data_IF_710682772771
#
_entry.id   IF_710682772771
#
_cell.length_a   1.000
_cell.length_b   1.000
_cell.length_c   1.000
_cell.angle_alpha   90.00
_cell.angle_beta   90.00
_cell.angle_gamma   90.00
#
_symmetry.space_group_name_H-M   'P 1'
#
loop_
_entity.id
_entity.type
_entity.pdbx_description
1 polymer ?
#
# COMPACT_ATOMS: atom_id res chain seq x y z
N UNK A 1 -22.27 3.95 -9.69
CA UNK A 1 -21.10 5.15 -10.32
C UNK A 1 -19.83 5.21 -9.91
N UNK A 2 -19.75 4.75 -8.70
CA UNK A 2 -18.44 4.87 -8.06
C UNK A 2 -18.11 4.09 -8.60
N UNK A 3 -18.36 2.54 -8.30
CA UNK A 3 -17.36 1.37 -9.05
C UNK A 3 -16.75 1.28 -10.49
N UNK A 4 -16.66 2.82 -10.99
CA UNK A 4 -16.27 3.22 -12.38
C UNK A 4 -14.67 3.81 -12.15
N UNK A 5 -14.21 4.30 -10.43
CA UNK A 5 -13.55 4.99 -10.17
C UNK A 5 -12.80 4.11 -8.86
N UNK A 6 -11.92 2.80 -9.32
CA UNK A 6 -11.42 1.61 -7.72
C UNK A 6 -10.24 2.88 -7.11
N UNK A 7 -9.79 4.29 -7.71
CA UNK A 7 -8.96 4.80 -6.73
C UNK A 7 -9.26 5.90 -5.92
N UNK A 8 -10.85 6.06 -6.04
CA UNK A 8 -11.17 6.95 -5.05
C UNK A 8 -11.17 6.68 -3.51
N UNK A 9 -10.76 8.10 -2.70
CA UNK A 9 -10.07 7.45 -1.87
C UNK A 9 -10.82 8.93 -0.37
N UNK A 10 -11.31 8.22 0.43
CA UNK A 10 -12.29 8.88 1.47
C UNK A 10 -11.53 9.53 2.94
N UNK A 11 -10.48 10.70 2.60
CA UNK A 11 -9.22 11.34 3.86
C UNK A 11 -10.05 12.66 3.97
N UNK A 12 -11.26 13.07 4.60
CA UNK A 12 -11.37 13.89 4.89
C UNK A 12 -11.82 15.15 4.01
N UNK A 13 -11.82 14.05 3.02
CA UNK A 13 -11.95 14.75 1.33
C UNK A 13 -12.43 13.50 0.50
N UNK A 14 -12.74 13.78 -0.76
CA UNK A 14 -12.59 13.04 -2.09
C UNK A 14 -10.94 13.19 -2.97
N UNK A 15 -10.60 12.29 -2.76
CA UNK A 15 -9.34 11.87 -3.70
C UNK A 15 -9.48 10.90 -4.72
N UNK A 16 -9.38 11.34 -5.97
CA UNK A 16 -9.25 10.18 -6.84
C UNK A 16 -7.52 10.00 -7.68
N UNK A 17 -7.37 8.64 -7.13
CA UNK A 17 -6.16 7.99 -8.22
C UNK A 17 -6.86 7.30 -9.13
N UNK A 18 -5.77 8.18 -10.54
CA UNK A 18 -7.07 7.96 -11.54
C UNK A 18 -6.88 6.08 -12.03
N UNK A 19 -5.78 5.48 -11.88
CA UNK A 19 -5.50 3.75 -11.81
C UNK A 19 -6.15 3.81 -11.20
N UNK A 20 -6.15 1.94 -11.63
CA UNK A 20 -6.64 0.77 -11.37
C UNK A 20 -5.66 0.14 -10.58
N UNK A 21 -5.28 0.54 -9.48
CA UNK A 21 -4.19 -0.61 -8.78
C UNK A 21 -4.44 -1.54 -7.90
N UNK A 22 -3.33 -2.54 -7.86
CA UNK A 22 -3.79 -3.74 -6.83
C UNK A 22 -3.70 -3.07 -5.29
N UNK A 23 -3.64 -2.06 -5.33
CA UNK A 23 -3.36 -1.88 -3.80
C UNK A 23 -2.95 0.21 -3.96
N UNK A 24 -4.10 1.19 -2.86
CA UNK A 24 -3.79 2.29 -2.53
C UNK A 24 -3.05 2.74 -1.35
N UNK A 25 -3.16 3.94 -0.94
CA UNK A 25 -2.34 4.59 0.26
C UNK A 25 -3.51 3.71 1.17
N UNK A 26 -3.30 3.95 2.32
CA UNK A 26 -4.17 4.12 3.54
C UNK A 26 -4.50 4.76 4.35
N UNK A 27 -3.46 6.10 4.07
CA UNK A 27 -4.09 7.20 4.77
C UNK A 27 -3.02 8.91 4.24
N UNK A 28 -3.26 9.92 4.53
CA UNK A 28 -2.35 10.97 4.72
C UNK A 28 -1.82 10.96 5.87
N UNK A 29 -0.51 11.52 5.62
CA UNK A 29 0.19 11.09 6.46
C UNK A 29 1.63 10.65 6.68
N UNK A 30 3.10 11.34 7.24
CA UNK A 30 3.83 10.59 7.35
C UNK A 30 3.72 9.09 8.25
N UNK A 31 2.90 8.91 9.35
CA UNK A 31 2.71 8.15 10.23
C UNK A 31 1.78 6.88 9.12
N UNK A 32 1.06 7.06 8.61
CA UNK A 32 0.22 5.90 7.64
C UNK A 32 1.13 5.47 6.65
N UNK A 33 2.58 5.89 6.10
CA UNK A 33 2.97 5.55 5.63
C UNK A 33 3.96 4.59 6.30
N UNK A 34 4.66 5.12 7.63
CA UNK A 34 5.78 4.35 8.01
C UNK A 34 5.00 3.20 8.58
N UNK A 35 3.59 2.96 8.93
CA UNK A 35 3.15 2.40 9.15
C UNK A 35 3.03 1.11 8.24
N UNK A 36 2.68 1.73 6.86
CA UNK A 36 2.52 0.48 5.52
C UNK A 36 3.86 0.00 4.86
N UNK A 37 5.16 0.76 5.24
CA UNK A 37 6.22 -0.26 5.54
C UNK A 37 6.70 -0.59 6.32
N UNK A 38 6.43 -0.67 7.60
CA UNK A 38 6.30 -1.19 8.83
C UNK A 38 5.68 -2.93 8.98
N UNK A 39 4.47 -3.12 8.41
CA UNK A 39 3.90 -3.77 7.70
C UNK A 39 5.02 -4.85 7.15
N UNK A 40 5.96 -4.92 6.81
CA UNK A 40 6.59 -5.93 6.45
C UNK A 40 8.40 -6.18 7.61
N UNK A 41 8.74 -7.66 7.25
CA UNK A 41 10.38 -7.76 8.25
C UNK A 41 11.26 -6.50 7.99
N UNK A 42 11.82 -6.44 9.12
CA UNK A 42 12.81 -5.00 9.39
C UNK A 42 13.74 -4.81 8.14
N UNK A 43 14.27 -5.99 7.36
CA UNK A 43 14.85 -5.97 5.98
C UNK A 43 14.59 -6.07 4.70
N UNK A 44 12.92 -5.46 4.67
CA UNK A 44 12.29 -5.80 3.23
C UNK A 44 12.36 -4.51 2.36
N UNK A 45 12.68 -4.31 1.13
CA UNK A 45 13.14 -3.62 0.28
C UNK A 45 12.10 -3.91 -0.64
N UNK A 46 11.44 -2.41 -1.25
CA UNK A 46 10.55 -2.28 -2.11
C UNK A 46 10.96 -1.57 -3.46
N UNK A 47 10.58 -1.84 -4.72
CA UNK A 47 10.63 -1.23 -6.13
C UNK A 47 9.39 -0.55 -6.43
N UNK A 48 9.93 0.76 -6.88
CA UNK A 48 9.03 1.91 -7.32
C UNK A 48 8.26 1.30 -8.72
N UNK A 49 6.82 0.77 -8.67
CA UNK A 49 6.56 0.20 -10.30
C UNK A 49 5.52 1.13 -11.06
N UNK A 50 5.33 1.95 -10.09
CA UNK A 50 4.20 3.38 -10.89
C UNK A 50 4.04 4.50 -10.22
N UNK A 51 4.02 5.35 -10.83
CA UNK A 51 3.34 6.99 -10.32
C UNK A 51 2.76 7.57 -11.04
N UNK A 52 1.55 7.79 -10.42
CA UNK A 52 0.04 8.89 -10.74
C UNK A 52 -0.31 9.44 -9.47
N UNK A 53 -0.75 10.53 -9.58
CA UNK A 53 -1.58 11.56 -9.05
C UNK A 53 -0.71 11.31 -7.67
N UNK A 54 0.67 12.04 -7.88
CA UNK A 54 1.79 11.98 -7.02
C UNK A 54 1.95 11.06 -5.71
N UNK A 55 1.37 9.74 -6.23
CA UNK A 55 1.33 8.95 -5.54
C UNK A 55 2.02 7.50 -6.10
N UNK A 56 3.03 6.93 -5.58
CA UNK A 56 3.92 5.72 -6.08
C UNK A 56 3.04 4.71 -5.93
N UNK A 57 3.45 3.61 -6.44
CA UNK A 57 2.79 2.26 -6.06
C UNK A 57 4.78 1.70 -5.79
N UNK A 58 4.53 0.78 -5.11
CA UNK A 58 6.06 -0.12 -4.93
C UNK A 58 5.59 -1.74 -4.27
N UNK A 59 6.56 -2.24 -4.58
CA UNK A 59 6.29 -4.02 -5.27
C UNK A 59 7.68 -4.24 -4.07
N UNK A 60 7.38 -4.89 -3.29
CA UNK A 60 8.59 -6.34 -2.71
C UNK A 60 9.22 -6.84 -3.31
N UNK A 61 9.22 -6.86 -4.65
CA UNK A 61 9.81 -7.87 -5.48
C UNK A 61 11.12 -7.40 -6.99
N UNK A 62 11.95 -7.06 -6.91
CA UNK A 62 12.43 -6.67 -8.29
C UNK A 62 11.45 -6.91 -9.50
N UNK A 63 10.87 -5.65 -9.98
CA UNK A 63 9.92 -5.45 -11.26
C UNK A 63 10.61 -6.70 -12.73
N UNK A 64 12.02 -6.04 -12.43
CA UNK A 64 12.43 -6.75 -13.58
C UNK A 64 12.76 -8.11 -14.10
N UNK A 65 12.08 -9.00 -12.91
CA UNK A 65 11.87 -10.46 -13.26
C UNK A 65 10.98 -10.88 -13.10
N UNK A 66 9.34 -10.39 -13.20
CA UNK A 66 8.28 -10.32 -12.76
C UNK A 66 7.43 -10.21 -14.53
N UNK A 67 6.31 -11.11 -14.77
CA UNK A 67 5.85 -10.65 -16.14
C UNK A 67 5.07 -9.76 -15.80
N UNK A 68 4.06 -9.25 -15.00
CA UNK A 68 3.08 -8.17 -14.55
C UNK A 68 3.27 -7.80 -13.23
N UNK A 69 3.96 -7.10 -12.83
CA UNK A 69 4.43 -6.26 -12.04
C UNK A 69 3.20 -5.72 -11.22
N UNK A 70 1.66 -5.95 -11.32
CA UNK A 70 0.54 -4.85 -11.19
C UNK A 70 -0.61 -6.31 -10.58
N UNK A 71 0.62 -7.84 -10.54
CA UNK A 71 -0.66 -8.83 -10.54
C UNK A 71 -0.58 -9.19 -8.78
N UNK A 72 -1.96 -9.24 -8.10
CA UNK A 72 -2.77 -8.92 -7.15
C UNK A 72 -1.85 -9.66 -6.41
N UNK A 73 -1.31 -10.95 -6.93
CA UNK A 73 -0.53 -11.89 -6.20
C UNK A 73 0.58 -11.63 -5.47
N UNK A 74 1.46 -10.32 -6.04
CA UNK A 74 2.35 -9.81 -5.20
C UNK A 74 2.02 -8.88 -4.26
N UNK A 75 2.99 -8.16 -3.48
CA UNK A 75 2.57 -6.98 -2.04
C UNK A 75 3.25 -5.99 -2.30
N UNK A 76 1.90 -5.07 -2.48
CA UNK A 76 2.10 -3.85 -3.27
C UNK A 76 1.80 -3.07 -1.84
N UNK A 77 2.34 -1.80 -1.65
CA UNK A 77 2.25 -0.37 -1.02
C UNK A 77 1.97 0.43 -2.26
N UNK A 78 1.01 1.46 -1.71
CA UNK A 78 0.93 2.59 -2.40
C UNK A 78 0.98 4.35 -1.24
N UNK A 79 2.20 5.12 -1.51
CA UNK A 79 2.59 6.07 -0.58
C UNK A 79 2.62 6.85 -1.40
N UNK A 80 1.72 8.35 -0.95
CA UNK A 80 1.89 9.53 -1.44
C UNK A 80 3.52 10.34 -1.70
N UNK A 81 3.90 11.25 -1.96
CA UNK A 81 5.28 12.11 -2.55
C UNK A 81 5.72 12.69 -1.16
N UNK A 82 4.35 13.53 -0.62
CA UNK A 82 4.52 13.77 0.40
C UNK A 82 4.90 13.53 1.47
N UNK A 83 4.34 12.26 1.94
CA UNK A 83 4.77 11.08 3.40
C UNK A 83 6.16 10.76 3.37
N UNK A 84 6.02 10.04 1.99
CA UNK A 84 7.53 9.98 1.60
C UNK A 84 8.81 10.86 1.76
N UNK A 85 8.84 11.91 1.28
CA UNK A 85 9.53 12.93 1.58
C UNK A 85 9.76 13.70 3.23
N UNK A 86 8.43 13.50 3.76
CA UNK A 86 8.50 13.64 5.32
C UNK A 86 9.45 12.66 6.04
N UNK A 87 8.99 11.15 5.50
CA UNK A 87 10.10 10.11 6.05
C UNK A 87 11.63 10.20 5.56
N UNK A 88 11.68 10.34 4.67
CA UNK A 88 13.04 10.92 4.43
C UNK A 88 13.85 11.99 4.81
N UNK A 89 13.01 13.17 5.45
CA UNK A 89 13.75 14.18 6.44
C UNK A 89 14.01 13.67 7.50
N UNK A 90 13.03 12.80 8.41
CA UNK A 90 13.10 12.34 9.31
C UNK A 90 14.21 11.48 9.54
N UNK A 91 14.30 10.81 8.43
CA UNK A 91 15.66 9.61 8.23
C UNK A 91 15.01 8.41 8.88
N UNK A 92 13.52 7.95 8.33
CA UNK A 92 12.94 6.70 9.08
C UNK A 92 13.06 6.19 7.92
N UNK A 93 13.52 6.35 6.06
CA UNK A 93 13.55 5.34 5.37
C UNK A 93 14.94 5.85 4.30
N UNK A 94 15.75 5.00 3.87
CA UNK A 94 16.41 5.10 2.58
C UNK A 94 16.06 4.92 1.34
N UNK A 95 16.81 5.02 0.19
CA UNK A 95 16.55 5.21 -0.74
C UNK A 95 15.19 6.22 -1.49
N UNK A 96 14.74 7.17 -0.57
CA UNK A 96 13.87 8.69 -1.53
C UNK A 96 15.23 10.07 -1.68
N UNK A 97 15.03 10.35 -2.71
CA UNK A 97 15.55 11.94 -2.90
C UNK A 97 14.26 12.60 -3.07
N UNK A 98 14.35 13.92 -2.39
CA UNK A 98 13.47 14.93 -2.82
C UNK A 98 13.84 15.79 -3.79
N UNK A 99 12.83 16.19 -4.65
CA UNK A 99 12.85 16.98 -6.00
C UNK A 99 11.90 17.74 -6.22
N UNK A 100 12.76 19.25 -7.04
CA UNK A 100 11.90 20.12 -6.65
C UNK A 100 10.52 19.36 -8.29
N UNK A 101 9.33 19.96 -8.30
CA UNK A 101 8.20 19.34 -9.44
C UNK A 101 8.74 19.72 -10.77
N UNK A 102 9.82 21.21 -11.32
CA UNK A 102 10.19 21.37 -12.45
C UNK A 102 11.40 19.94 -12.57
N UNK A 103 12.44 19.57 -11.64
CA UNK A 103 13.14 18.85 -11.86
C UNK A 103 12.61 17.13 -12.12
N UNK A 104 11.70 16.84 -11.19
CA UNK A 104 10.94 15.86 -11.54
C UNK A 104 10.50 15.51 -12.96
N UNK A 105 9.31 16.66 -13.42
CA UNK A 105 9.03 16.85 -14.66
C UNK A 105 9.90 16.39 -15.63
N UNK A 106 11.05 17.32 -15.50
CA UNK A 106 12.18 16.83 -16.60
C UNK A 106 12.61 15.78 -16.69
N UNK A 107 12.85 14.73 -15.49
CA UNK A 107 13.37 13.48 -15.24
C UNK A 107 12.54 12.80 -15.95
N UNK A 108 10.95 12.52 -15.53
CA UNK A 108 9.78 12.25 -16.53
C UNK A 108 10.04 12.17 -17.83
N UNK A 109 10.17 13.38 -18.68
CA UNK A 109 10.43 13.73 -19.84
C UNK A 109 11.15 13.04 -20.54
N UNK A 110 12.47 13.09 -19.86
CA UNK A 110 13.92 12.64 -20.28
C UNK A 110 13.61 10.76 -20.22
N UNK A 111 13.09 10.20 -19.47
CA UNK A 111 12.76 8.95 -19.07
C UNK A 111 12.08 8.83 -20.67
N UNK A 112 11.12 9.30 -20.43
CA UNK A 112 9.88 9.38 -21.58
C UNK A 112 10.70 9.19 -23.10
N UNK A 113 11.29 10.31 -23.46
CA UNK A 113 12.62 10.23 -24.48
C UNK A 113 13.17 9.25 -24.64
N UNK A 114 14.12 8.34 -23.59
CA UNK A 114 14.84 7.10 -23.77
C UNK A 114 13.75 6.24 -24.24
N UNK A 115 12.39 6.01 -24.22
CA UNK A 115 11.47 4.99 -24.15
C UNK A 115 11.09 4.95 -25.34
N UNK A 116 10.84 5.91 -26.00
CA UNK A 116 10.63 6.44 -27.34
C UNK A 116 11.56 6.23 -28.46
N UNK A 117 13.11 6.85 -27.93
CA UNK A 117 14.08 5.74 -28.40
C UNK A 117 14.06 6.46 -29.78
N UNK A 118 14.36 5.70 -31.25
CA UNK A 118 14.68 5.97 -32.65
C UNK A 118 13.43 6.63 -32.92
N UNK A 119 12.55 6.49 -32.89
CA UNK A 119 10.79 7.28 -33.38
C UNK A 119 10.60 8.65 -32.83
N UNK A 120 11.77 9.33 -32.12
CA UNK A 120 11.75 10.07 -31.24
C UNK A 120 11.29 11.48 -32.74
N UNK A 121 10.57 12.23 -32.73
CA UNK A 121 10.55 13.67 -33.08
C UNK A 121 9.97 14.97 -32.52
N UNK A 122 10.74 15.65 -32.26
CA UNK A 122 11.06 16.81 -31.17
C UNK A 122 10.35 18.27 -32.26
N UNK A 123 9.93 19.18 -31.78
CA UNK A 123 9.32 20.33 -32.23
C UNK A 123 10.97 21.08 -32.11
N UNK A 124 10.62 22.60 -32.71
CA UNK A 124 11.98 23.45 -32.17
C UNK A 124 11.93 23.84 -30.78
N UNK A 125 11.12 23.86 -30.05
CA UNK A 125 11.15 24.05 -28.78
C UNK A 125 12.02 22.98 -27.50
N UNK A 126 11.88 21.70 -28.49
CA UNK A 126 12.32 20.47 -27.63
C UNK A 126 10.93 19.54 -26.87
N UNK A 127 9.76 19.91 -27.28
CA UNK A 127 8.68 19.21 -27.27
C UNK A 127 8.57 17.75 -27.87
N UNK A 128 8.21 16.76 -27.39
CA UNK A 128 7.73 15.38 -28.30
C UNK A 128 6.85 15.52 -28.65
N UNK A 129 6.96 15.22 -30.04
CA UNK A 129 5.86 15.28 -30.94
C UNK A 129 5.17 13.57 -30.69
N UNK A 130 3.58 13.18 -30.45
CA UNK A 130 3.53 12.11 -30.40
C UNK A 130 2.22 12.20 -31.37
N UNK A 131 2.00 10.69 -32.44
CA UNK A 131 0.97 10.34 -33.14
C UNK A 131 -0.36 9.73 -32.36
N UNK A 132 -1.47 9.95 -31.74
CA UNK A 132 -2.70 8.98 -31.51
C UNK A 132 -3.23 8.64 -33.15
N UNK A 133 -3.91 7.58 -33.00
CA UNK A 133 -5.19 7.15 -34.10
C UNK A 133 -6.37 8.39 -33.43
N UNK A 134 -6.93 9.02 -34.36
CA UNK A 134 -8.46 9.33 -34.16
C UNK A 134 -9.53 8.32 -34.08
N UNK A 135 -10.37 8.49 -33.86
CA UNK A 135 -11.59 7.98 -33.92
C UNK A 135 -12.18 7.52 -35.46
N UNK A 136 -11.55 8.12 -36.42
CA UNK A 136 -11.97 8.03 -38.24
C UNK A 136 -10.48 7.40 -38.46
N UNK A 137 -9.74 7.28 -37.96
CA UNK A 137 -8.22 6.03 -38.45
C UNK A 137 -7.01 7.16 -38.64
N UNK A 138 -7.26 8.75 -38.88
CA UNK A 138 -6.66 9.88 -39.16
C UNK A 138 -5.31 9.71 -37.90
N UNK A 139 -4.68 9.98 -38.58
CA UNK A 139 -2.78 10.23 -37.04
C UNK A 139 -3.77 11.83 -36.52
N UNK A 140 -3.69 12.05 -35.08
CA UNK A 140 -3.98 13.40 -34.73
C UNK A 140 -2.17 13.65 -33.99
N UNK A 141 -1.81 14.59 -34.23
CA UNK A 141 -0.37 14.77 -33.49
C UNK A 141 -1.14 15.69 -32.63
N UNK A 142 0.26 14.94 -31.42
CA UNK A 142 0.03 15.66 -29.96
C UNK A 142 1.01 15.75 -29.63
N UNK A 143 1.28 17.02 -28.61
CA UNK A 143 2.60 17.11 -27.79
C UNK A 143 3.06 16.65 -26.42
N UNK A 144 3.90 16.17 -26.04
CA UNK A 144 4.28 15.86 -25.01
C UNK A 144 5.25 16.65 -24.49
N UNK A 145 5.06 17.74 -23.68
CA UNK A 145 4.98 19.24 -23.08
C UNK A 145 7.04 19.12 -22.69
N UNK A 146 7.89 20.18 -22.68
CA UNK A 146 9.19 19.68 -22.37
C UNK A 146 8.70 20.96 -21.09
N UNK A 147 9.45 20.55 -19.99
CA UNK A 147 8.75 21.15 -18.52
C UNK A 147 9.40 22.22 -18.73
N UNK A 148 9.17 24.01 -18.17
CA UNK A 148 9.49 24.73 -18.69
C UNK A 148 9.57 25.39 -17.09
N UNK A 149 10.95 25.95 -16.77
CA UNK A 149 11.16 26.36 -15.10
C UNK A 149 10.14 27.63 -15.05
N UNK A 150 9.14 27.18 -13.59
CA UNK A 150 8.36 28.33 -13.06
C UNK A 150 9.52 29.24 -12.65
N UNK A 151 8.77 30.35 -12.84
CA UNK A 151 9.48 31.58 -12.00
C UNK A 151 9.11 31.36 -10.56
N UNK A 152 9.41 31.53 -9.61
CA UNK A 152 9.50 31.39 -7.93
C UNK A 152 8.43 31.92 -7.52
N UNK A 153 6.98 31.86 -8.54
CA UNK A 153 5.66 32.38 -7.52
C UNK A 153 5.09 31.71 -6.47
N UNK A 154 6.46 31.47 -5.58
CA UNK A 154 6.34 30.66 -3.85
C UNK A 154 5.07 29.93 -3.48
N UNK A 155 3.90 29.42 -4.42
CA UNK A 155 2.66 29.22 -3.62
C UNK A 155 2.40 27.50 -3.75
N UNK A 156 3.43 26.87 -4.69
CA UNK A 156 3.09 25.32 -5.02
C UNK A 156 3.82 24.44 -5.32
N UNK A 157 5.72 24.90 -4.23
CA UNK A 157 6.43 24.00 -4.76
C UNK A 157 6.30 22.72 -3.97
N UNK A 158 5.45 21.52 -3.60
CA UNK A 158 5.52 20.32 -2.74
C UNK A 158 6.30 19.90 -3.47
N UNK A 159 7.73 19.64 -3.01
CA UNK A 159 8.42 18.30 -3.79
C UNK A 159 7.84 17.26 -4.14
N UNK A 160 8.59 16.38 -4.69
CA UNK A 160 8.61 14.94 -5.40
C UNK A 160 9.15 13.99 -4.99
N UNK A 161 8.71 13.24 -4.60
CA UNK A 161 9.51 11.92 -4.50
C UNK A 161 10.30 11.06 -5.03
N UNK A 162 11.28 11.05 -5.46
CA UNK A 162 12.29 9.58 -6.48
C UNK A 162 12.70 9.11 -6.07
N UNK A 163 12.55 7.51 -6.18
CA UNK A 163 13.15 6.37 -5.72
C UNK A 163 14.33 6.02 -6.07
N UNK A 164 15.40 6.09 -5.90
CA UNK A 164 16.95 5.42 -6.34
C UNK A 164 16.94 3.65 -6.25
N UNK A 165 16.27 3.22 -6.78
CA UNK A 165 16.48 1.65 -6.89
C UNK A 165 15.58 0.86 -6.10
N UNK A 166 15.64 0.90 -4.59
CA UNK A 166 14.85 0.57 -3.55
C UNK A 166 14.64 1.30 -2.24
N UNK A 167 13.97 1.49 -1.66
CA UNK A 167 13.28 1.88 -0.72
C UNK A 167 13.12 0.66 0.85
N UNK A 168 13.77 1.17 1.61
CA UNK A 168 13.85 0.12 2.91
C UNK A 168 13.36 1.37 4.75
N UNK A 169 12.81 0.80 5.62
CA UNK A 169 12.88 1.16 6.52
C UNK A 169 14.52 1.13 7.23
N UNK A 170 15.04 2.33 8.21
CA UNK A 170 16.04 2.42 8.72
C UNK A 170 15.77 1.97 10.04
N UNK A 171 16.99 1.84 11.19
CA UNK A 171 16.43 1.70 12.30
C UNK A 171 15.93 2.31 12.80
N UNK A 172 15.77 3.73 12.89
CA UNK A 172 15.38 4.55 13.24
C UNK A 172 13.57 4.80 12.80
N UNK A 173 13.37 4.50 11.95
CA UNK A 173 11.80 4.43 11.27
C UNK A 173 11.47 3.49 12.21
N UNK A 174 12.36 2.04 12.79
CA UNK A 174 11.48 0.96 13.09
C UNK A 174 11.63 1.63 14.79
N UNK A 175 12.19 2.26 14.99
CA UNK A 175 12.14 2.72 16.74
C UNK A 175 10.71 3.86 16.72
N UNK A 176 10.74 4.36 15.71
CA UNK A 176 9.73 5.38 15.54
C UNK A 176 8.23 4.87 15.28
N UNK A 177 7.90 3.48 14.73
CA UNK A 177 7.12 2.95 14.39
C UNK A 177 6.48 1.63 15.53
N UNK A 178 7.70 1.50 16.74
CA UNK A 178 7.46 0.78 18.01
C UNK A 178 6.61 2.28 19.09
N UNK A 179 7.48 3.42 18.92
CA UNK A 179 6.75 4.28 19.94
C UNK A 179 5.32 4.61 19.44
N UNK A 180 5.23 4.89 18.34
CA UNK A 180 3.60 4.90 17.42
C UNK A 180 2.82 3.53 17.90
N UNK A 181 3.24 2.97 18.27
CA UNK A 181 2.31 1.67 18.31
C UNK A 181 2.02 1.36 19.87
N UNK A 182 2.88 1.95 20.42
CA UNK A 182 2.99 2.06 22.33
C UNK A 182 1.92 2.95 22.87
N UNK A 183 1.00 3.99 21.92
CA UNK A 183 -0.10 4.77 22.02
C UNK A 183 -1.33 4.21 21.78
N UNK A 184 -1.19 3.02 20.94
CA UNK A 184 -2.10 2.07 21.23
C UNK A 184 -2.79 1.24 22.15
N UNK A 185 -3.72 0.61 22.41
CA UNK A 185 -4.38 -0.71 23.39
C UNK A 185 -5.00 -1.64 22.38
N UNK A 186 -4.62 -2.97 22.85
CA UNK A 186 -5.20 -3.97 22.18
C UNK A 186 -6.51 -4.14 22.94
N UNK A 187 -7.33 -4.72 21.99
CA UNK A 187 -8.40 -4.86 22.58
C UNK A 187 -8.67 -6.13 23.03
N UNK A 188 -9.49 -5.98 23.57
CA UNK A 188 -9.83 -6.69 25.30
C UNK A 188 -9.67 -8.54 24.85
N UNK A 189 -10.46 -8.81 23.79
CA UNK A 189 -10.44 -10.15 23.31
C UNK A 189 -8.84 -10.78 22.63
N UNK A 190 -7.98 -9.74 22.27
CA UNK A 190 -6.96 -10.01 21.64
C UNK A 190 -5.73 -9.74 23.04
N UNK A 191 -6.02 -9.35 24.32
CA UNK A 191 -5.40 -8.85 25.21
C UNK A 191 -4.90 -10.27 25.99
N UNK A 192 -6.72 -10.28 26.08
CA UNK A 192 -6.70 -11.59 27.02
C UNK A 192 -6.32 -13.02 26.47
N UNK A 193 -6.23 -13.54 25.64
CA UNK A 193 -5.37 -14.22 24.50
C UNK A 193 -3.99 -14.33 24.31
N UNK A 194 -3.00 -12.91 24.36
CA UNK A 194 -1.87 -12.68 24.34
C UNK A 194 -0.74 -12.25 24.79
N UNK A 195 -1.79 -11.73 26.02
CA UNK A 195 -0.93 -11.26 27.29
C UNK A 195 -0.39 -12.14 28.75
N UNK A 196 -0.63 -13.11 28.92
CA UNK A 196 -0.05 -14.68 29.34
C UNK A 196 1.19 -15.07 28.85
N UNK A 197 0.94 -15.06 27.74
CA UNK A 197 2.13 -15.70 25.92
C UNK A 197 3.25 -14.64 26.48
N UNK A 198 3.12 -13.13 26.20
CA UNK A 198 4.01 -12.00 26.21
C UNK A 198 4.68 -11.86 28.36
N UNK A 199 3.80 -12.40 28.88
CA UNK A 199 4.60 -12.24 30.21
C UNK A 199 5.69 -13.42 30.58
N UNK A 200 5.40 -14.49 29.84
CA UNK A 200 6.52 -15.79 30.42
C UNK A 200 7.53 -15.79 28.81
N UNK A 201 7.17 -14.49 27.81
CA UNK A 201 8.14 -14.05 26.58
C UNK A 201 8.30 -15.24 25.86
N UNK A 202 7.19 -15.86 25.32
CA UNK A 202 6.70 -16.53 24.13
C UNK A 202 5.58 -15.58 23.27
N UNK A 203 6.79 -14.25 22.67
CA UNK A 203 6.25 -13.56 21.81
C UNK A 203 5.94 -14.18 20.09
N UNK A 204 6.07 -15.22 19.78
CA UNK A 204 5.98 -15.70 18.48
C UNK A 204 4.72 -16.49 18.75
N UNK A 205 4.83 -17.02 19.67
CA UNK A 205 3.43 -17.90 19.94
C UNK A 205 2.40 -16.62 20.32
N UNK A 206 2.30 -15.67 21.20
CA UNK A 206 1.18 -14.66 20.89
C UNK A 206 1.28 -14.15 19.50
N UNK A 207 1.42 -14.13 19.01
CA UNK A 207 1.48 -13.28 17.14
C UNK A 207 1.10 -14.55 16.46
N UNK A 208 1.10 -15.89 16.67
CA UNK A 208 0.49 -17.31 16.08
C UNK A 208 -1.11 -17.39 16.38
N UNK A 209 -1.03 -17.01 17.67
CA UNK A 209 -2.57 -17.51 18.49
C UNK A 209 -3.54 -16.29 18.13
N UNK A 210 -2.62 -15.13 18.11
CA UNK A 210 -3.47 -13.49 17.22
C UNK A 210 -3.74 -13.96 15.79
N UNK A 211 -2.89 -14.38 14.91
CA UNK A 211 -3.33 -14.10 13.55
C UNK A 211 -4.33 -15.80 13.41
N UNK A 212 -4.32 -17.10 14.44
CA UNK A 212 -5.29 -18.04 14.43
C UNK A 212 -6.75 -17.48 14.95
N UNK A 213 -6.56 -16.72 16.01
CA UNK A 213 -8.16 -16.16 16.52
C UNK A 213 -8.65 -15.41 14.67
N UNK A 214 -8.14 -14.40 14.30
CA UNK A 214 -8.09 -13.98 13.41
C UNK A 214 -9.23 -14.72 12.14
N UNK A 215 -7.95 -15.37 11.51
CA UNK A 215 -8.16 -16.50 10.92
C UNK A 215 -9.86 -17.28 11.07
N UNK A 216 -9.39 -17.66 12.49
CA UNK A 216 -11.19 -18.36 12.86
C UNK A 216 -12.69 -17.74 12.78
N UNK A 217 -12.07 -16.26 12.96
CA UNK A 217 -13.31 -15.39 12.98
C UNK A 217 -13.49 -14.93 11.39
N UNK A 218 -12.62 -15.07 10.62
CA UNK A 218 -13.18 -14.96 9.41
C UNK A 218 -13.58 -16.24 8.78
N UNK A 219 -13.47 -17.75 9.05
CA UNK A 219 -13.65 -19.05 8.54
C UNK A 219 -15.16 -18.90 9.74
N UNK A 220 -15.66 -19.01 10.59
CA UNK A 220 -16.69 -18.88 11.41
C UNK A 220 -17.94 -18.23 10.73
N UNK A 221 -17.57 -16.77 10.33
CA UNK A 221 -18.40 -16.13 9.49
C UNK A 221 -18.94 -16.45 8.79
N UNK A 222 -17.68 -17.14 7.25
CA UNK A 222 -18.33 -17.62 6.20
C UNK A 222 -19.02 -19.07 6.39
N UNK A 223 -18.50 -19.83 7.25
CA UNK A 223 -18.76 -21.03 7.83
C UNK A 223 -18.06 -22.33 6.86
N UNK A 224 -16.89 -21.81 6.48
CA UNK A 224 -15.76 -21.87 5.83
C UNK A 224 -14.68 -23.31 6.57
N UNK A 225 -14.81 -23.68 6.95
CA UNK A 225 -13.56 -24.71 8.03
C UNK A 225 -12.62 -25.08 7.19
N UNK A 226 -12.60 -25.31 5.66
CA UNK A 226 -11.68 -26.12 4.69
C UNK A 226 -10.88 -24.81 4.49
N UNK A 227 -10.72 -23.48 4.23
CA UNK A 227 -10.27 -22.48 3.69
C UNK A 227 -9.46 -21.72 4.51
N UNK A 228 -8.05 -21.36 4.24
CA UNK A 228 -7.20 -21.30 4.83
C UNK A 228 -6.42 -20.34 4.33
N UNK A 229 -5.18 -19.29 4.93
CA UNK A 229 -4.73 -17.94 4.19
C UNK A 229 -4.94 -17.70 3.17
N UNK A 230 -4.27 -17.63 1.67
CA UNK A 230 -4.89 -16.74 0.84
C UNK A 230 -5.88 -17.25 0.11
N UNK A 231 -6.31 -18.39 0.43
CA UNK A 231 -7.69 -19.02 -0.46
C UNK A 231 -9.03 -18.41 0.67
N UNK A 232 -8.57 -18.59 1.77
CA UNK A 232 -9.78 -17.62 2.81
C UNK A 232 -9.94 -16.28 2.42
N UNK A 233 -8.81 -15.57 2.06
CA UNK A 233 -9.00 -14.22 1.97
C UNK A 233 -9.72 -13.38 0.85
N UNK A 234 -8.80 -14.68 -0.54
CA UNK A 234 -10.03 -14.21 -1.55
C UNK A 234 -11.12 -14.36 -1.94
N UNK A 235 -11.72 -15.65 -1.12
CA UNK A 235 -13.20 -16.23 -0.83
C UNK A 235 -13.79 -14.93 -0.24
N UNK A 236 -13.49 -14.41 1.24
CA UNK A 236 -13.99 -13.48 1.99
C UNK A 236 -14.38 -12.10 0.95
N UNK A 237 -13.42 -11.42 0.06
CA UNK A 237 -13.17 -10.67 -0.92
C UNK A 237 -14.24 -10.71 -2.16
N UNK A 238 -14.17 -11.95 -2.46
CA UNK A 238 -15.30 -12.39 -3.59
C UNK A 238 -16.68 -11.78 -3.15
N UNK A 239 -16.88 -12.54 -2.08
CA UNK A 239 -18.47 -12.33 -1.43
C UNK A 239 -18.49 -11.29 -1.01
N UNK A 240 -17.79 -10.63 -0.30
CA UNK A 240 -17.59 -8.93 -0.49
C UNK A 240 -18.37 -8.46 -1.73
N UNK A 241 -17.56 -8.37 -2.35
CA UNK A 241 -17.36 -7.99 -4.17
C UNK A 241 -18.98 -8.47 -4.87
N UNK A 242 -19.67 -9.43 -4.48
CA UNK A 242 -20.57 -10.19 -4.99
C UNK A 242 -22.03 -9.72 -4.38
N UNK A 243 -21.64 -9.22 -2.80
CA UNK A 243 -22.34 -9.00 -2.54
C UNK A 243 -22.84 -7.65 -2.48
N UNK A 244 -21.83 -7.00 -3.36
CA UNK A 244 -22.15 -4.89 -3.29
C UNK A 244 -22.08 -5.03 -4.63
N UNK A 245 -22.90 -5.71 -5.61
CA UNK A 245 -23.09 -5.19 -6.82
C UNK A 245 -21.83 -5.12 -7.61
N UNK A 246 -21.12 -5.93 -7.07
CA UNK A 246 -18.93 -5.88 -7.90
C UNK A 246 -18.53 -4.93 -7.49
N UNK A 247 -19.13 -4.36 -6.46
CA UNK A 247 -18.12 -2.46 -6.05
C UNK A 247 -16.43 -3.48 -5.56
N UNK A 248 -15.77 -2.72 -6.26
CA UNK A 248 -14.46 -3.19 -5.51
C UNK A 248 -13.61 -1.52 -5.41
N UNK A 249 -13.52 -0.87 -4.78
CA UNK A 249 -13.21 -0.02 -4.30
C UNK A 249 -11.62 -0.21 -3.72
N UNK A 250 -10.91 0.98 -3.12
CA UNK A 250 -9.77 1.72 -2.77
C UNK A 250 -9.33 0.63 -1.50
N UNK A 251 -10.36 0.76 -0.63
CA UNK A 251 -10.61 0.62 0.53
C UNK A 251 -10.68 -0.71 0.65
N UNK A 252 -11.61 -1.76 -0.37
CA UNK A 252 -11.56 -3.26 -0.41
C UNK A 252 -10.06 -3.52 -0.63
N UNK A 253 -9.16 -3.04 -1.57
CA UNK A 253 -7.91 -3.21 -1.61
C UNK A 253 -7.25 -3.26 -0.88
N UNK A 254 -6.70 -2.23 -0.31
CA UNK A 254 -6.24 -1.93 1.18
C UNK A 254 -6.28 -2.99 2.27
N UNK A 255 -7.40 -2.99 2.29
CA UNK A 255 -8.15 -4.29 3.38
C UNK A 255 -7.73 -5.69 2.90
N UNK A 256 -7.56 -5.84 1.74
CA UNK A 256 -7.01 -7.28 1.15
C UNK A 256 -5.35 -7.34 1.70
N UNK A 257 -5.22 -5.85 1.34
CA UNK A 257 -3.64 -6.08 1.25
C UNK A 257 -2.89 -6.32 2.73
N UNK A 258 -3.96 -5.86 3.99
CA UNK A 258 -3.56 -5.63 5.08
C UNK A 258 -3.66 -7.32 5.30
N UNK A 259 -5.15 -8.21 5.29
CA UNK A 259 -5.37 -9.47 5.24
C UNK A 259 -4.30 -10.49 4.49
N UNK A 260 -3.47 -10.06 3.79
CA UNK A 260 -3.05 -11.07 3.09
C UNK A 260 -1.69 -10.68 3.71
N UNK A 261 -1.01 -10.08 3.83
CA UNK A 261 0.11 -9.61 4.39
C UNK A 261 0.31 -10.23 6.08
N UNK A 262 -0.84 -10.11 6.68
CA UNK A 262 -1.00 -11.26 8.21
C UNK A 262 -0.84 -12.45 7.83
N UNK A 263 -1.46 -13.44 6.74
CA UNK A 263 -1.90 -14.57 6.90
C UNK A 263 -0.16 -15.23 6.24
N UNK A 264 0.56 -14.24 5.53
CA UNK A 264 1.72 -14.54 4.32
C UNK A 264 3.04 -14.03 5.15
N UNK A 265 3.23 -12.94 5.96
CA UNK A 265 4.21 -13.07 6.41
C UNK A 265 4.26 -12.64 8.23
N UNK A 266 3.10 -12.70 8.91
CA UNK A 266 3.11 -12.95 10.24
C UNK A 266 2.69 -14.29 10.05
N UNK A 267 1.60 -14.78 10.02
CA UNK A 267 1.61 -16.31 10.45
C UNK A 267 2.24 -16.99 9.81
N UNK A 268 2.88 -17.42 8.57
CA UNK A 268 3.81 -18.51 7.80
C UNK A 268 5.11 -18.17 8.59
N UNK A 269 5.71 -16.88 8.38
CA UNK A 269 7.09 -16.60 9.08
C UNK A 269 7.02 -17.28 10.36
N UNK A 270 6.04 -16.85 11.29
CA UNK A 270 5.97 -17.31 12.74
C UNK A 270 5.41 -18.72 12.72
N UNK A 271 4.56 -19.20 11.82
CA UNK A 271 4.52 -21.15 11.74
C UNK A 271 5.77 -21.61 11.65
N UNK A 272 6.45 -21.35 10.71
CA UNK A 272 7.58 -21.93 10.17
C UNK A 272 8.84 -21.76 10.94
N UNK A 273 9.15 -20.98 11.02
CA UNK A 273 10.59 -19.93 11.83
C UNK A 273 10.41 -19.34 13.38
N UNK A 274 11.48 -19.88 13.87
CA UNK A 274 11.86 -19.45 15.06
C UNK A 274 12.01 -18.02 15.53
N UNK A 275 11.52 -16.94 15.35
CA UNK A 275 12.31 -15.67 15.58
C UNK A 275 12.19 -15.10 16.47
N UNK A 276 13.26 -14.65 16.80
CA UNK A 276 13.83 -14.04 18.21
C UNK A 276 13.52 -12.47 17.95
N UNK A 277 12.49 -11.91 18.48
CA UNK A 277 11.47 -10.71 19.22
C UNK A 277 11.81 -9.99 20.35
N UNK A 278 11.49 -8.52 20.30
CA UNK A 278 11.57 -7.77 21.54
C UNK A 278 10.36 -7.70 21.87
N UNK A 279 10.02 -7.69 22.83
CA UNK A 279 8.54 -7.15 23.41
C UNK A 279 7.36 -6.15 23.06
N UNK A 280 8.48 -4.86 22.07
CA UNK A 280 7.97 -4.41 21.21
C UNK A 280 7.56 -4.21 19.79
N UNK A 281 8.57 -5.40 19.42
CA UNK A 281 8.19 -6.32 18.20
C UNK A 281 6.50 -7.01 17.83
N UNK A 282 6.94 -7.42 18.85
CA UNK A 282 5.49 -8.53 19.30
C UNK A 282 4.38 -7.52 19.43
N UNK A 283 4.60 -6.31 20.24
CA UNK A 283 3.16 -5.25 20.84
C UNK A 283 2.46 -4.97 19.32
N UNK A 284 3.64 -4.20 18.74
CA UNK A 284 3.11 -3.26 17.37
C UNK A 284 2.96 -4.49 15.92
N UNK A 285 3.21 -6.28 16.45
CA UNK A 285 2.69 -6.60 14.98
C UNK A 285 1.14 -7.34 15.64
N UNK A 286 1.12 -7.26 16.91
CA UNK A 286 -0.30 -7.62 17.81
C UNK A 286 -1.53 -6.58 17.51
N UNK A 287 -1.13 -5.31 16.98
CA UNK A 287 -1.99 -4.14 17.37
C UNK A 287 -2.23 -4.39 15.82
N UNK A 288 -1.58 -4.20 15.28
CA UNK A 288 -1.78 -4.44 13.94
C UNK A 288 -2.40 -5.92 13.32
N UNK A 289 -2.29 -7.12 13.94
CA UNK A 289 -3.52 -7.92 13.74
C UNK A 289 -4.81 -7.95 14.67
N UNK A 290 -4.89 -6.72 15.66
CA UNK A 290 -6.12 -6.23 16.48
C UNK A 290 -6.65 -5.28 15.33
N UNK A 291 -5.86 -4.58 14.87
CA UNK A 291 -6.45 -3.66 14.35
C UNK A 291 -6.96 -3.92 12.75
N UNK A 292 -6.50 -4.84 11.89
CA UNK A 292 -7.16 -5.90 10.80
C UNK A 292 -8.55 -6.11 11.50
N UNK A 293 -8.66 -6.96 12.40
CA UNK A 293 -9.42 -7.50 13.07
C UNK A 293 -10.91 -6.50 13.15
N UNK A 294 -10.38 -5.36 13.98
CA UNK A 294 -11.27 -4.26 14.10
C UNK A 294 -12.07 -3.96 12.67
N UNK A 295 -11.32 -3.66 11.92
CA UNK A 295 -11.43 -3.47 9.86
C UNK A 295 -12.41 -4.83 9.74
N UNK A 296 -11.80 -5.71 9.99
CA UNK A 296 -12.54 -6.98 9.65
C UNK A 296 -14.01 -6.87 10.31
N UNK A 297 -14.27 -6.38 11.19
CA UNK A 297 -15.84 -6.21 11.84
C UNK A 297 -16.44 -5.42 11.02
N UNK A 298 -15.90 -4.01 10.99
CA UNK A 298 -16.44 -2.84 10.33
C UNK A 298 -16.87 -3.50 9.12
N UNK A 299 -16.20 -3.89 8.37
CA UNK A 299 -16.16 -4.35 6.46
C UNK A 299 -17.45 -5.47 6.60
N UNK A 300 -17.60 -6.29 7.85
CA UNK A 300 -18.99 -7.27 7.62
C UNK A 300 -20.28 -6.58 8.32
N UNK A 301 -19.70 -5.23 8.94
CA UNK A 301 -21.14 -4.31 9.70
C UNK A 301 -21.60 -3.70 8.46
N UNK A 302 -20.67 -3.09 7.24
CA UNK A 302 -21.15 -2.10 6.33
C UNK A 302 -21.43 -2.81 5.22
N UNK A 303 -20.74 -4.23 4.86
CA UNK A 303 -20.89 -4.93 3.21
C UNK A 303 -21.54 -6.19 3.17
N UNK A 304 -21.66 -6.97 4.72
CA UNK A 304 -22.46 -8.02 4.43
C UNK A 304 -23.96 -7.77 5.22
N UNK A 305 -24.65 -6.31 5.24
CA UNK A 305 -26.10 -6.19 5.86
C UNK A 305 -26.32 -7.30 6.92
N UNK A 306 -25.37 -7.59 7.46
CA UNK A 306 -26.62 -8.80 8.34
C UNK A 306 -28.06 -8.19 9.05
N UNK A 307 -28.67 -9.07 7.98
CA UNK A 307 -30.02 -8.92 7.57
C UNK A 307 -31.08 -9.08 9.60
N UNK A 308 -30.55 -7.62 10.10
CA UNK A 308 -31.75 -7.76 11.73
C UNK A 308 -33.15 -7.49 10.79
N UNK A 309 -33.67 -8.99 10.13
CA UNK A 309 -35.34 -8.93 9.73
C UNK A 309 -35.18 -9.58 11.58
N UNK A 310 -35.58 -8.39 12.33
CA UNK A 310 -36.55 -9.36 13.41
C UNK A 310 -38.09 -8.63 12.11
#
# INVERSE_FOLDING_TARGET
MLNKFPGLLGYGGVIAIHADWPNYPSGIGWQFALKALGNFPSNTTFYEIDDIDRCKLLINQSPLNLSNPCDIKYYHLAIWHSDLIELKRRGFVDGVVEKSDYDFELIRFQNFKKIVGKNLHEDKDGNIILYAKGSNGQLIETKYMKPIPENEDGLNNKGCAIITGTISLTKCGFEELIKLSNENKLSEKLHNLTEPLIKIGRFDTAIREASLLLETIIKQFHNKVSLFGHRLVEFHLEEIIKNNEYFNSAEIKCYRGELRTIFSFIRNDFAHNFKVLTEEQCKMILLRIDTTLQEFEEVVNVYFKINSKE
#
